data_IF_888216912525
#
_entry.id   IF_888216912525
#
_cell.length_a   1.000
_cell.length_b   1.000
_cell.length_c   1.000
_cell.angle_alpha   90.00
_cell.angle_beta   90.00
_cell.angle_gamma   90.00
#
_symmetry.space_group_name_H-M   'P 1'
#
loop_
_entity.id
_entity.type
_entity.pdbx_description
1 polymer ?
#
# COMPACT_ATOMS: atom_id res chain seq x y z
N UNK A 1 -16.62 -13.58 18.25
CA UNK A 1 -15.58 -13.73 17.16
C UNK A 1 -14.69 -12.72 16.96
N UNK A 2 -13.33 -13.17 17.88
CA UNK A 2 -12.26 -12.49 17.62
C UNK A 2 -10.97 -13.40 17.11
N UNK A 3 -10.44 -12.29 15.80
CA UNK A 3 -9.28 -13.49 14.95
C UNK A 3 -8.06 -12.56 15.52
N UNK A 4 -7.14 -13.26 15.91
CA UNK A 4 -5.71 -12.53 16.62
C UNK A 4 -5.17 -13.36 15.60
N UNK A 5 -3.80 -12.67 15.16
CA UNK A 5 -2.98 -13.16 13.99
C UNK A 5 -1.83 -12.30 14.09
N UNK A 6 -0.40 -12.62 14.05
CA UNK A 6 1.27 -11.97 14.32
C UNK A 6 1.88 -13.15 12.72
N UNK A 7 1.15 -13.08 11.45
CA UNK A 7 1.82 -13.52 10.70
C UNK A 7 2.70 -13.23 10.05
N UNK A 8 3.23 -11.71 10.11
CA UNK A 8 4.22 -11.12 9.22
C UNK A 8 5.88 -11.23 9.72
N UNK A 9 5.83 -11.24 11.02
CA UNK A 9 6.60 -11.42 11.66
C UNK A 9 7.55 -12.65 12.11
N UNK A 10 8.87 -12.85 12.41
CA UNK A 10 9.39 -14.08 12.24
C UNK A 10 10.08 -13.94 13.82
N UNK A 11 9.90 -14.63 15.03
CA UNK A 11 10.59 -14.30 16.29
C UNK A 11 10.05 -14.66 17.53
N UNK A 12 9.98 -13.91 18.84
CA UNK A 12 9.37 -13.80 19.93
C UNK A 12 8.37 -12.99 19.83
N UNK A 13 7.09 -13.90 18.47
CA UNK A 13 6.10 -13.72 18.93
C UNK A 13 4.88 -14.69 18.89
N UNK A 14 3.60 -14.30 18.81
CA UNK A 14 2.53 -15.10 19.17
C UNK A 14 1.19 -14.41 19.16
N UNK A 15 0.11 -15.14 18.97
CA UNK A 15 -0.91 -14.77 18.19
C UNK A 15 -1.78 -13.87 19.67
N UNK A 16 -1.68 -14.90 20.58
CA UNK A 16 -1.78 -13.84 22.00
C UNK A 16 -0.83 -13.74 23.11
N UNK A 17 -0.87 -13.27 23.88
CA UNK A 17 0.10 -12.72 24.77
C UNK A 17 -0.11 -12.22 25.93
N UNK A 18 -0.14 -13.27 27.21
CA UNK A 18 -0.55 -12.88 28.19
C UNK A 18 0.54 -13.04 29.52
N UNK A 19 0.49 -11.65 30.27
CA UNK A 19 1.09 -11.45 31.54
C UNK A 19 0.75 -11.18 32.58
N UNK A 20 0.81 -11.95 33.44
CA UNK A 20 0.03 -10.93 34.60
C UNK A 20 1.11 -11.42 36.12
N UNK A 21 1.02 -10.77 36.73
CA UNK A 21 1.70 -10.97 38.01
C UNK A 21 1.58 -11.58 39.34
N UNK A 22 1.18 -12.53 39.08
CA UNK A 22 0.69 -13.53 40.30
C UNK A 22 2.13 -14.01 40.94
N UNK A 23 2.14 -13.89 42.35
CA UNK A 23 3.51 -14.86 42.82
C UNK A 23 2.98 -16.31 42.57
N UNK A 24 1.76 -16.59 42.84
CA UNK A 24 1.73 -18.15 43.18
C UNK A 24 -0.11 -18.25 41.90
N UNK A 25 0.02 -19.38 42.22
CA UNK A 25 -1.01 -19.93 40.47
C UNK A 25 -2.42 -19.72 40.83
N UNK A 26 -3.05 -18.85 40.34
CA UNK A 26 -4.82 -17.50 40.72
C UNK A 26 -5.97 -19.50 40.63
N UNK A 27 -6.50 -18.93 41.48
CA UNK A 27 -8.01 -20.16 41.87
C UNK A 27 -8.49 -20.08 40.84
N UNK A 28 -8.35 -18.63 39.80
CA UNK A 28 -9.45 -18.32 38.79
C UNK A 28 -8.81 -18.00 37.74
N UNK A 29 -9.15 -18.32 36.32
CA UNK A 29 -8.28 -18.01 35.11
C UNK A 29 -8.26 -16.10 35.31
N UNK A 30 -6.87 -15.77 35.15
CA UNK A 30 -6.88 -14.41 34.81
C UNK A 30 -7.45 -13.55 33.56
N UNK A 31 -7.20 -14.89 32.97
CA UNK A 31 -7.89 -14.09 30.88
C UNK A 31 -8.40 -15.26 30.59
N UNK A 32 -9.91 -14.78 29.80
CA UNK A 32 -10.43 -15.92 29.35
C UNK A 32 -10.45 -15.36 28.16
N UNK A 33 -10.17 -16.05 26.60
CA UNK A 33 -10.73 -16.28 25.82
C UNK A 33 -11.16 -16.92 25.19
N UNK A 34 -12.21 -16.55 24.49
CA UNK A 34 -13.84 -17.36 23.86
C UNK A 34 -13.99 -16.96 22.58
N UNK A 35 -14.41 -17.82 21.84
CA UNK A 35 -14.57 -17.75 20.21
C UNK A 35 -13.59 -16.99 19.44
N UNK A 36 -12.16 -17.46 19.89
CA UNK A 36 -11.60 -17.18 19.29
C UNK A 36 -10.45 -17.80 18.40
N UNK A 37 -10.32 -17.18 17.09
CA UNK A 37 -9.19 -17.76 16.16
C UNK A 37 -7.37 -17.08 16.29
N UNK A 38 -6.48 -17.99 16.81
CA UNK A 38 -5.53 -17.34 17.06
C UNK A 38 -4.29 -17.93 15.85
N UNK A 39 -3.61 -17.56 14.86
CA UNK A 39 -2.65 -17.77 13.93
C UNK A 39 -1.21 -17.05 14.23
N UNK A 40 0.08 -17.87 14.26
CA UNK A 40 1.24 -17.28 14.36
C UNK A 40 1.79 -18.25 14.10
N UNK A 41 3.15 -17.90 13.48
CA UNK A 41 4.53 -18.48 12.69
C UNK A 41 4.67 -19.36 14.18
N UNK A 42 5.15 -18.52 15.26
CA UNK A 42 6.06 -19.20 16.46
C UNK A 42 5.01 -20.15 17.43
N UNK A 43 3.73 -19.25 17.89
CA UNK A 43 2.82 -20.51 19.11
C UNK A 43 1.72 -19.42 18.85
N UNK A 44 0.37 -19.95 19.08
CA UNK A 44 -0.46 -19.21 19.31
C UNK A 44 -1.12 -18.28 20.37
N UNK A 45 -0.76 -19.21 21.42
CA UNK A 45 -0.48 -18.55 23.02
C UNK A 45 0.36 -18.43 23.52
N UNK A 46 1.35 -17.44 24.15
CA UNK A 46 2.39 -17.29 24.61
C UNK A 46 1.58 -16.69 25.68
N UNK A 47 2.72 -17.34 27.30
CA UNK A 47 2.33 -16.45 28.66
C UNK A 47 3.31 -16.44 29.39
N UNK A 48 3.58 -15.45 29.93
CA UNK A 48 4.99 -14.85 31.19
C UNK A 48 5.86 -13.83 29.99
N UNK A 49 7.07 -13.80 30.61
CA UNK A 49 8.26 -13.09 30.05
C UNK A 49 9.51 -13.58 30.67
N UNK A 50 10.71 -13.36 29.58
CA UNK A 50 11.83 -13.54 30.03
C UNK A 50 12.56 -13.22 31.34
N UNK A 51 12.95 -13.86 32.28
CA UNK A 51 13.01 -13.54 33.91
C UNK A 51 12.17 -12.91 34.69
N UNK A 52 10.94 -13.26 34.45
CA UNK A 52 9.94 -13.46 35.42
C UNK A 52 8.97 -15.14 35.89
N UNK A 53 9.44 -14.97 37.09
CA UNK A 53 8.38 -15.99 38.07
C UNK A 53 7.44 -15.90 37.89
N UNK A 54 6.22 -15.40 37.42
CA UNK A 54 5.07 -14.96 37.54
C UNK A 54 3.84 -16.28 37.14
N UNK A 55 3.24 -16.28 37.72
CA UNK A 55 1.98 -17.35 37.68
C UNK A 55 0.82 -16.95 36.74
N UNK A 56 -0.06 -17.63 35.41
CA UNK A 56 -1.15 -17.38 35.37
C UNK A 56 -1.73 -18.54 34.80
N UNK A 57 -3.27 -18.36 35.33
CA UNK A 57 -4.31 -19.20 34.56
C UNK A 57 -5.25 -18.27 33.68
N UNK A 58 -4.77 -19.81 32.53
CA UNK A 58 -5.62 -18.64 31.15
C UNK A 58 -6.74 -19.92 30.91
N UNK A 59 -8.19 -19.22 30.32
CA UNK A 59 -9.35 -20.22 30.32
C UNK A 59 -9.08 -19.77 28.42
N UNK A 60 -9.82 -20.70 27.68
CA UNK A 60 -9.44 -20.75 26.20
C UNK A 60 -11.31 -21.67 26.20
N UNK A 61 -12.27 -21.58 25.65
CA UNK A 61 -13.65 -21.36 25.25
C UNK A 61 -13.72 -21.63 23.71
N UNK A 62 -14.02 -22.70 22.88
CA UNK A 62 -14.00 -22.62 21.58
C UNK A 62 -12.99 -21.58 20.97
N UNK A 63 -11.92 -21.85 20.80
CA UNK A 63 -11.23 -21.47 20.42
C UNK A 63 -9.95 -22.11 19.54
N UNK A 64 -9.08 -21.54 18.42
CA UNK A 64 -8.86 -22.26 17.29
C UNK A 64 -7.42 -21.69 17.55
N UNK A 65 -6.35 -22.66 17.82
CA UNK A 65 -4.84 -22.13 18.02
C UNK A 65 -3.86 -22.92 16.71
N UNK A 66 -3.42 -21.86 16.28
CA UNK A 66 -2.75 -22.58 15.16
C UNK A 66 -1.35 -21.89 14.69
N UNK A 67 -0.23 -22.52 15.55
CA UNK A 67 0.99 -22.69 15.57
C UNK A 67 1.76 -23.24 14.24
N UNK A 68 1.93 -21.82 13.01
CA UNK A 68 2.30 -22.64 11.36
C UNK A 68 3.38 -23.05 11.15
N UNK A 69 4.27 -22.35 11.91
CA UNK A 69 5.62 -23.25 11.56
C UNK A 69 6.08 -24.35 12.50
N UNK A 70 5.31 -25.92 11.67
CA UNK A 70 5.70 -26.91 12.22
C UNK A 70 5.63 -27.81 10.35
N UNK A 71 6.77 -28.64 10.41
CA UNK A 71 6.76 -29.33 9.54
C UNK A 71 7.33 -30.99 9.75
N UNK A 72 6.62 -31.20 8.05
CA UNK A 72 7.14 -32.89 7.87
C UNK A 72 7.56 -33.20 7.24
N UNK A 73 8.90 -33.29 7.00
CA UNK A 73 9.45 -33.86 7.97
C UNK A 73 9.99 -32.82 9.22
N UNK A 74 10.61 -33.80 10.25
CA UNK A 74 11.29 -32.29 11.36
C UNK A 74 11.77 -31.53 10.58
N UNK A 75 11.69 -30.47 11.27
CA UNK A 75 13.07 -29.43 10.56
C UNK A 75 12.95 -28.35 11.99
N UNK A 76 12.94 -27.54 12.01
CA UNK A 76 13.29 -26.69 13.11
C UNK A 76 11.96 -26.05 14.13
N UNK A 77 11.63 -27.05 14.80
CA UNK A 77 10.84 -26.61 15.61
C UNK A 77 10.26 -26.02 16.37
N UNK A 78 8.96 -25.44 16.52
CA UNK A 78 8.64 -24.59 17.65
C UNK A 78 8.42 -25.33 19.17
N UNK A 79 8.57 -24.61 19.92
CA UNK A 79 8.57 -25.43 21.51
C UNK A 79 7.18 -25.28 21.92
N UNK A 80 6.22 -24.79 21.14
CA UNK A 80 4.67 -25.45 21.77
C UNK A 80 3.60 -24.70 21.12
N UNK A 81 2.18 -25.18 20.36
CA UNK A 81 1.39 -23.91 20.54
C UNK A 81 0.93 -22.95 21.37
N UNK A 82 0.73 -23.63 22.60
CA UNK A 82 0.54 -23.02 23.83
C UNK A 82 1.95 -23.10 24.76
N UNK A 83 2.45 -21.74 24.85
CA UNK A 83 3.92 -21.73 25.27
C UNK A 83 4.07 -20.79 26.51
N UNK A 84 4.59 -21.26 27.95
CA UNK A 84 4.78 -20.31 28.90
C UNK A 84 6.68 -19.91 28.40
N UNK A 85 6.88 -18.89 28.99
CA UNK A 85 8.18 -18.35 28.53
C UNK A 85 9.38 -18.56 29.57
N UNK A 86 8.79 -18.58 30.93
CA UNK A 86 10.26 -19.12 31.68
C UNK A 86 10.23 -20.13 31.98
N UNK A 87 9.42 -21.07 32.11
CA UNK A 87 9.11 -21.89 33.73
C UNK A 87 8.03 -22.68 33.27
N UNK A 88 7.58 -24.23 32.81
CA UNK A 88 6.52 -24.83 33.09
C UNK A 88 5.48 -24.87 34.12
N UNK A 89 5.73 -24.79 35.32
CA UNK A 89 4.93 -24.58 36.55
C UNK A 89 4.19 -22.95 36.70
N UNK A 90 4.79 -22.47 36.31
CA UNK A 90 3.70 -20.70 36.01
C UNK A 90 2.58 -21.04 34.99
N UNK A 91 2.44 -21.85 34.16
CA UNK A 91 1.11 -22.15 33.50
C UNK A 91 0.35 -23.00 33.86
N UNK A 92 -1.09 -22.51 33.89
CA UNK A 92 -2.06 -23.21 33.83
C UNK A 92 -3.00 -22.99 32.69
N UNK A 93 -3.23 -23.68 31.61
CA UNK A 93 -4.70 -23.66 30.95
C UNK A 93 -5.63 -24.47 31.06
N UNK A 94 -7.00 -23.67 31.10
CA UNK A 94 -8.23 -24.52 31.01
C UNK A 94 -8.67 -24.29 29.65
N UNK A 95 -8.43 -25.84 28.89
CA UNK A 95 -9.88 -25.95 27.57
C UNK A 95 -10.81 -26.44 27.61
N UNK A 96 -11.87 -25.44 27.04
CA UNK A 96 -13.03 -26.26 26.59
C UNK A 96 -13.30 -25.83 25.31
N UNK A 97 -13.57 -27.24 24.68
CA UNK A 97 -14.10 -26.99 23.41
C UNK A 97 -12.98 -26.14 22.30
N UNK A 98 -11.73 -26.76 22.31
CA UNK A 98 -10.94 -26.33 21.87
C UNK A 98 -9.76 -27.19 20.54
N UNK A 99 -9.37 -26.93 19.99
CA UNK A 99 -8.67 -26.91 18.81
C UNK A 99 -7.53 -26.46 18.73
N UNK A 100 -6.14 -27.33 18.79
CA UNK A 100 -5.09 -26.57 18.73
C UNK A 100 -4.07 -27.52 17.44
N UNK A 101 -3.11 -26.32 17.14
CA UNK A 101 -2.61 -27.05 15.93
C UNK A 101 -1.02 -26.68 15.98
N UNK A 102 -0.11 -27.02 15.71
CA UNK A 102 1.16 -26.83 15.75
C UNK A 102 2.39 -28.59 15.72
N UNK A 103 3.44 -28.44 16.20
CA UNK A 103 4.55 -28.67 16.37
C UNK A 103 3.82 -30.20 17.10
N UNK A 104 3.86 -29.19 18.63
CA UNK A 104 3.23 -29.86 19.41
C UNK A 104 2.37 -29.17 20.42
N UNK A 105 1.56 -29.52 21.55
CA UNK A 105 0.54 -28.59 22.23
C UNK A 105 1.32 -27.68 23.12
N UNK A 106 2.22 -28.01 24.58
CA UNK A 106 2.71 -27.29 25.21
C UNK A 106 3.94 -27.22 25.19
N UNK A 107 4.98 -25.66 25.20
CA UNK A 107 5.87 -25.83 25.39
C UNK A 107 6.51 -24.59 26.17
N UNK A 108 7.91 -24.86 26.15
CA UNK A 108 8.43 -23.60 27.64
C UNK A 108 9.61 -23.37 26.73
N UNK A 109 9.99 -21.61 26.93
CA UNK A 109 11.23 -21.23 25.87
C UNK A 109 12.07 -21.40 26.37
N UNK A 110 12.39 -20.77 27.88
CA UNK A 110 13.59 -20.32 28.21
C UNK A 110 14.33 -22.10 29.02
N UNK A 111 13.60 -22.57 29.99
CA UNK A 111 13.71 -23.53 30.68
C UNK A 111 12.79 -25.30 30.07
N UNK A 112 13.45 -25.25 28.91
CA UNK A 112 12.12 -26.47 28.47
C UNK A 112 12.30 -27.18 28.66
N UNK A 113 12.90 -28.24 29.43
CA UNK A 113 13.12 -29.21 30.35
C UNK A 113 11.81 -29.39 31.58
N UNK A 114 11.05 -28.41 31.65
CA UNK A 114 10.12 -28.31 32.23
C UNK A 114 8.65 -27.94 31.89
N UNK A 115 8.54 -28.38 30.61
CA UNK A 115 7.78 -27.95 29.49
C UNK A 115 6.44 -29.04 30.24
N UNK A 116 6.79 -30.51 31.09
CA UNK A 116 5.95 -31.08 31.58
C UNK A 116 5.50 -30.25 32.91
N UNK A 117 5.51 -29.40 33.19
CA UNK A 117 5.51 -29.02 34.59
C UNK A 117 3.99 -27.87 34.07
N UNK A 118 4.03 -27.82 32.73
CA UNK A 118 2.58 -26.90 32.40
C UNK A 118 1.43 -27.78 32.54
N UNK A 119 0.31 -27.33 33.59
CA UNK A 119 -0.75 -27.80 34.24
C UNK A 119 -1.76 -27.61 33.16
N UNK A 120 -2.97 -28.29 33.43
CA UNK A 120 -4.13 -28.24 32.45
C UNK A 120 -5.39 -28.15 33.00
N UNK A 121 -6.56 -28.13 32.21
CA UNK A 121 -7.93 -29.34 32.35
C UNK A 121 -8.20 -28.86 31.32
N UNK A 122 -9.21 -30.20 30.62
CA UNK A 122 -9.87 -30.32 29.48
C UNK A 122 -11.16 -30.30 30.25
N UNK A 123 -12.23 -29.95 29.20
CA UNK A 123 -13.50 -30.09 29.26
C UNK A 123 -14.56 -29.89 27.88
N UNK A 124 -15.39 -30.89 28.20
CA UNK A 124 -15.87 -30.70 25.85
C UNK A 124 -14.86 -31.65 25.38
N UNK A 125 -14.91 -30.76 23.50
CA UNK A 125 -14.04 -31.53 22.78
C UNK A 125 -12.80 -30.41 22.27
N UNK A 126 -12.00 -31.34 23.13
CA UNK A 126 -10.43 -30.46 22.67
C UNK A 126 -9.82 -31.37 22.39
N UNK A 127 -9.24 -30.96 21.39
CA UNK A 127 -8.46 -31.40 20.27
C UNK A 127 -7.26 -31.02 19.13
N UNK A 128 -6.26 -31.82 19.55
CA UNK A 128 -4.23 -31.55 18.55
C UNK A 128 -4.26 -32.18 17.48
N UNK A 129 -3.63 -31.30 16.43
CA UNK A 129 -3.25 -31.62 15.08
C UNK A 129 -2.08 -31.19 15.35
N UNK A 130 -0.98 -32.44 15.47
CA UNK A 130 0.23 -32.50 15.87
C UNK A 130 1.30 -33.33 15.76
N UNK A 131 2.20 -32.84 15.06
CA UNK A 131 3.54 -33.92 14.33
C UNK A 131 3.29 -35.32 14.83
N UNK A 132 3.48 -36.33 13.79
CA UNK A 132 3.11 -37.69 14.36
C UNK A 132 3.97 -37.86 15.60
N UNK A 133 5.77 -37.63 15.82
CA UNK A 133 6.22 -38.17 16.65
C UNK A 133 5.93 -37.65 17.89
N UNK A 134 5.12 -36.37 18.15
CA UNK A 134 4.99 -35.88 19.38
C UNK A 134 3.89 -36.09 20.14
N UNK A 135 3.82 -36.52 21.30
CA UNK A 135 2.68 -37.14 22.08
C UNK A 135 1.40 -36.10 22.23
N UNK A 136 0.24 -36.10 22.56
CA UNK A 136 -0.79 -35.66 22.45
C UNK A 136 -1.28 -35.48 24.68
N UNK A 137 -1.20 -34.60 24.69
CA UNK A 137 -1.49 -34.44 26.12
C UNK A 137 -2.93 -35.58 26.42
N UNK A 138 -2.91 -35.82 27.68
CA UNK A 138 -4.24 -36.63 28.72
C UNK A 138 -5.45 -35.61 28.26
N UNK A 139 -6.08 -35.91 27.66
CA UNK A 139 -7.82 -35.27 27.82
C UNK A 139 -7.71 -34.47 26.05
N UNK A 140 -7.16 -34.86 25.14
CA UNK A 140 -6.84 -34.06 23.80
C UNK A 140 -7.42 -35.30 22.67
N UNK A 141 -8.00 -34.99 21.98
CA UNK A 141 -8.16 -36.01 20.83
C UNK A 141 -7.57 -35.70 20.25
N UNK A 142 -7.01 -36.65 19.16
CA UNK A 142 -5.57 -36.73 18.64
C UNK A 142 -6.24 -36.86 16.77
N UNK A 143 -6.00 -35.88 16.33
CA UNK A 143 -6.35 -35.13 14.93
C UNK A 143 -5.64 -36.20 14.05
N UNK A 144 -6.30 -37.19 12.87
CA UNK A 144 -5.10 -38.09 12.16
C UNK A 144 -4.93 -37.37 10.59
N UNK A 145 -6.31 -36.13 10.33
CA UNK A 145 -6.27 -35.74 8.70
C UNK A 145 -5.85 -34.57 9.37
N UNK A 146 -5.14 -33.88 7.94
CA UNK A 146 -5.63 -32.00 8.44
C UNK A 146 -6.56 -31.52 8.64
N UNK A 147 -6.65 -30.51 9.67
CA UNK A 147 -7.73 -30.10 10.36
C UNK A 147 -8.37 -29.28 9.76
N UNK A 148 -9.03 -29.08 8.53
CA UNK A 148 -9.34 -27.79 7.26
C UNK A 148 -10.27 -26.79 7.96
N UNK A 149 -11.39 -27.31 8.89
CA UNK A 149 -12.32 -26.07 9.47
C UNK A 149 -11.14 -25.44 10.62
N UNK A 150 -10.55 -25.81 11.08
CA UNK A 150 -9.45 -25.07 11.80
C UNK A 150 -8.54 -24.00 10.94
N UNK A 151 -8.34 -24.67 10.22
CA UNK A 151 -7.06 -23.99 8.94
C UNK A 151 -7.61 -22.69 8.40
N UNK A 152 -9.30 -23.32 8.25
CA UNK A 152 -10.05 -22.18 7.30
C UNK A 152 -10.28 -21.34 8.44
N UNK A 153 -10.56 -21.73 9.62
CA UNK A 153 -10.62 -20.00 10.51
C UNK A 153 -9.50 -18.82 10.74
N UNK A 154 -8.26 -19.42 10.05
CA UNK A 154 -7.44 -18.15 9.87
C UNK A 154 -7.13 -17.88 8.78
N UNK A 155 -8.29 -18.15 7.54
CA UNK A 155 -8.10 -17.54 6.22
C UNK A 155 -8.58 -15.98 6.34
N UNK A 156 -7.68 -15.14 6.19
CA UNK A 156 -8.05 -13.27 5.54
C UNK A 156 -9.85 -13.33 4.52
N UNK A 157 -10.01 -12.19 5.52
CA UNK A 157 -10.95 -11.99 4.98
C UNK A 157 -11.25 -12.31 3.38
N UNK A 158 -12.11 -12.60 2.45
CA UNK A 158 -12.25 -12.76 1.30
C UNK A 158 -12.50 -11.17 1.01
N UNK A 159 -11.29 -10.37 0.00
CA UNK A 159 -11.66 -9.53 -0.55
C UNK A 159 -12.87 -9.30 -1.33
N UNK A 160 -13.38 -8.17 -1.70
CA UNK A 160 -14.67 -8.79 -2.58
C UNK A 160 -14.18 -8.29 -3.49
N UNK A 161 -13.73 -8.85 -4.47
CA UNK A 161 -13.50 -9.42 -6.05
C UNK A 161 -14.32 -7.71 -6.53
N UNK A 162 -13.42 -6.84 -6.31
CA UNK A 162 -13.92 -5.58 -7.49
C UNK A 162 -13.95 -6.44 -8.99
N UNK A 163 -14.55 -7.35 -9.17
CA UNK A 163 -14.78 -7.22 -10.56
C UNK A 163 -14.63 -6.60 -11.92
N UNK A 164 -13.50 -6.20 -12.01
CA UNK A 164 -13.43 -5.43 -13.23
C UNK A 164 -13.53 -6.65 -14.31
N UNK A 165 -14.49 -6.88 -14.76
CA UNK A 165 -14.61 -7.39 -15.78
C UNK A 165 -14.11 -7.15 -16.93
N UNK A 166 -12.60 -7.75 -17.08
CA UNK A 166 -11.99 -7.02 -18.34
C UNK A 166 -12.35 -7.69 -19.27
N UNK A 167 -12.96 -7.73 -20.26
CA UNK A 167 -13.93 -8.15 -21.80
C UNK A 167 -12.45 -9.26 -22.34
N UNK A 168 -11.14 -8.87 -22.07
CA UNK A 168 -10.04 -9.05 -22.80
C UNK A 168 -8.70 -8.24 -22.21
N UNK A 169 -7.21 -8.87 -21.98
CA UNK A 169 -6.19 -8.58 -21.66
C UNK A 169 -5.25 -8.13 -23.14
N UNK A 170 -5.11 -7.03 -23.75
CA UNK A 170 -4.75 -6.94 -24.71
C UNK A 170 -3.42 -5.75 -24.61
N UNK A 171 -2.31 -5.54 -25.24
CA UNK A 171 -1.34 -4.42 -25.43
C UNK A 171 -2.02 -3.29 -26.46
N UNK A 172 -2.86 -2.76 -26.20
CA UNK A 172 -3.33 -1.46 -26.93
C UNK A 172 -1.86 -0.69 -27.62
N UNK A 173 -1.11 0.16 -27.02
CA UNK A 173 -0.35 0.92 -27.46
C UNK A 173 0.95 0.47 -26.53
N UNK A 174 1.98 0.18 -27.32
CA UNK A 174 3.34 0.26 -26.73
C UNK A 174 3.94 1.86 -26.45
N UNK A 175 4.72 1.96 -25.35
CA UNK A 175 5.38 3.14 -25.03
C UNK A 175 4.63 4.15 -25.24
N UNK A 176 3.28 4.19 -24.63
CA UNK A 176 2.64 4.97 -24.14
C UNK A 176 2.22 5.52 -22.71
N UNK A 177 2.93 7.00 -22.83
CA UNK A 177 2.74 7.02 -20.66
C UNK A 177 1.65 8.08 -20.24
N UNK A 178 1.72 9.31 -20.25
CA UNK A 178 0.68 10.22 -20.00
C UNK A 178 -0.23 10.60 -21.18
N UNK A 179 -1.44 10.98 -20.62
CA UNK A 179 -2.32 11.13 -21.61
C UNK A 179 -3.34 12.15 -20.91
N UNK A 180 -3.75 12.97 -21.84
CA UNK A 180 -4.68 14.21 -21.58
C UNK A 180 -6.00 13.84 -22.53
N UNK A 181 -6.84 13.92 -22.23
CA UNK A 181 -8.27 14.12 -22.45
C UNK A 181 -9.21 15.33 -23.09
N UNK A 182 -9.49 15.46 -24.11
CA UNK A 182 -9.46 16.65 -24.79
C UNK A 182 -10.96 17.00 -25.69
N UNK A 183 -11.34 18.05 -25.78
CA UNK A 183 -12.39 17.79 -26.58
C UNK A 183 -11.92 19.24 -28.05
N UNK A 184 -11.76 18.72 -28.95
CA UNK A 184 -10.85 19.50 -30.07
C UNK A 184 -11.93 19.81 -30.73
N UNK A 185 -12.76 21.11 -31.21
CA UNK A 185 -13.65 21.24 -32.34
C UNK A 185 -15.03 20.16 -32.52
N UNK A 186 -15.30 19.89 -30.84
CA UNK A 186 -16.32 19.46 -30.41
C UNK A 186 -16.25 17.66 -30.64
N UNK A 187 -14.78 17.39 -31.23
CA UNK A 187 -14.58 15.92 -30.87
C UNK A 187 -13.98 15.75 -29.68
N UNK A 188 -13.90 14.43 -29.06
CA UNK A 188 -13.38 13.99 -28.24
C UNK A 188 -11.84 13.34 -28.34
N UNK A 189 -11.03 13.79 -28.00
CA UNK A 189 -8.95 13.69 -28.58
C UNK A 189 -8.68 13.12 -27.57
N UNK A 190 -7.46 12.59 -27.57
CA UNK A 190 -6.05 11.95 -26.33
C UNK A 190 -5.21 13.35 -26.85
N UNK A 191 -4.59 13.76 -26.03
CA UNK A 191 -3.13 14.06 -25.99
C UNK A 191 -2.52 13.52 -25.47
N UNK A 192 -1.67 12.31 -26.39
CA UNK A 192 -0.69 11.37 -26.11
C UNK A 192 1.10 11.74 -26.03
N UNK A 193 1.68 11.12 -24.82
CA UNK A 193 2.84 11.39 -24.75
C UNK A 193 3.58 10.01 -25.08
N UNK A 194 4.66 10.00 -25.86
CA UNK A 194 4.84 8.71 -26.50
C UNK A 194 6.50 8.73 -26.24
N UNK A 195 6.94 8.14 -25.01
CA UNK A 195 8.11 7.57 -24.61
C UNK A 195 8.79 6.08 -24.49
N UNK A 196 10.07 5.69 -25.13
CA UNK A 196 10.27 4.13 -24.57
C UNK A 196 10.71 4.34 -23.35
N UNK A 197 9.94 3.29 -22.20
CA UNK A 197 10.37 2.87 -21.40
C UNK A 197 12.08 2.59 -21.07
N UNK A 198 12.39 2.18 -21.78
CA UNK A 198 13.85 2.19 -21.96
C UNK A 198 15.07 2.40 -22.31
N UNK A 199 14.40 3.93 -22.40
CA UNK A 199 15.04 5.45 -22.39
C UNK A 199 15.30 5.03 -24.24
N UNK A 200 15.76 6.26 -24.95
CA UNK A 200 15.91 6.63 -26.07
C UNK A 200 17.01 8.02 -26.60
N UNK A 201 16.82 8.30 -27.87
CA UNK A 201 17.24 9.36 -28.13
C UNK A 201 16.11 10.45 -28.66
N UNK A 202 16.55 11.41 -28.47
CA UNK A 202 15.07 12.71 -28.80
C UNK A 202 14.50 12.60 -29.52
N UNK A 203 14.43 12.06 -31.09
CA UNK A 203 13.32 11.30 -31.37
C UNK A 203 12.11 10.91 -31.41
N UNK A 204 12.61 9.91 -30.24
CA UNK A 204 11.97 8.90 -30.03
C UNK A 204 10.72 9.54 -28.73
N UNK A 205 10.96 10.50 -28.52
CA UNK A 205 10.03 11.16 -27.13
C UNK A 205 9.37 12.57 -28.13
N UNK A 206 8.09 12.36 -28.51
CA UNK A 206 7.04 13.27 -29.04
C UNK A 206 5.55 13.44 -28.18
N UNK A 207 5.02 14.25 -29.12
CA UNK A 207 3.47 14.32 -28.82
C UNK A 207 2.48 13.74 -29.78
N UNK A 208 1.54 13.69 -29.57
CA UNK A 208 0.50 13.27 -30.64
C UNK A 208 -1.22 13.70 -30.38
N UNK A 209 -1.68 14.07 -30.80
CA UNK A 209 -3.74 14.14 -30.55
C UNK A 209 -3.99 13.04 -31.65
N UNK A 210 -4.63 12.02 -31.07
CA UNK A 210 -5.45 10.62 -31.83
C UNK A 210 -6.89 11.16 -31.43
N UNK A 211 -7.80 10.85 -32.14
CA UNK A 211 -8.88 11.09 -32.02
C UNK A 211 -9.79 9.60 -31.17
N UNK A 212 -10.18 9.93 -29.93
CA UNK A 212 -10.45 9.05 -29.07
C UNK A 212 -11.06 7.43 -29.49
N UNK A 213 -12.11 8.04 -30.83
CA UNK A 213 -13.29 6.92 -31.19
C UNK A 213 -12.29 6.00 -32.20
N UNK A 214 -11.80 6.71 -32.77
CA UNK A 214 -11.34 5.48 -33.92
C UNK A 214 -10.15 5.55 -33.82
N UNK A 215 -9.07 6.46 -32.96
CA UNK A 215 -7.43 5.88 -32.82
C UNK A 215 -6.79 6.92 -34.03
N UNK A 216 -7.76 7.56 -34.92
CA UNK A 216 -7.05 8.34 -35.76
C UNK A 216 -5.99 9.50 -35.54
N UNK A 217 -4.54 9.04 -36.03
CA UNK A 217 -3.40 10.12 -35.60
C UNK A 217 -3.69 11.31 -35.69
N UNK A 218 -4.09 12.29 -35.55
CA UNK A 218 -4.42 13.80 -36.39
C UNK A 218 -3.55 14.83 -36.31
N UNK A 219 -2.42 14.04 -35.56
CA UNK A 219 -0.79 15.53 -35.30
C UNK A 219 -0.07 14.83 -34.65
N UNK A 220 1.20 15.17 -35.10
CA UNK A 220 2.04 14.58 -34.17
C UNK A 220 3.29 16.12 -34.24
N UNK A 221 3.56 16.26 -32.97
CA UNK A 221 4.46 17.31 -32.65
C UNK A 221 5.58 17.23 -31.80
N UNK A 222 6.64 18.41 -31.32
CA UNK A 222 7.30 17.90 -29.99
C UNK A 222 7.76 17.44 -30.26
N UNK A 223 9.09 16.90 -30.78
CA UNK A 223 10.13 15.98 -30.89
C UNK A 223 10.91 16.56 -29.97
N UNK A 224 11.28 15.48 -29.09
CA UNK A 224 12.06 15.81 -27.87
C UNK A 224 11.07 16.08 -26.46
N UNK A 225 10.17 16.27 -26.50
CA UNK A 225 9.28 16.34 -25.32
C UNK A 225 8.56 15.38 -24.65
N UNK A 226 7.65 15.61 -23.07
CA UNK A 226 7.08 14.27 -22.72
C UNK A 226 6.34 14.74 -21.71
N UNK A 227 5.87 14.21 -20.60
CA UNK A 227 5.66 14.56 -19.18
C UNK A 227 4.58 15.55 -19.46
N UNK A 228 3.70 15.47 -20.69
CA UNK A 228 3.16 16.88 -20.69
C UNK A 228 1.93 17.04 -20.59
N UNK A 229 0.84 17.46 -20.14
CA UNK A 229 -0.58 18.25 -20.58
C UNK A 229 -1.25 18.76 -21.46
N UNK A 230 -2.52 18.59 -22.59
CA UNK A 230 -3.03 19.30 -22.78
C UNK A 230 -4.32 20.52 -21.95
N UNK A 231 -4.55 21.93 -22.91
CA UNK A 231 -5.62 22.40 -22.25
C UNK A 231 -6.01 23.05 -23.66
N UNK A 232 -7.80 22.65 -24.19
CA UNK A 232 -8.30 23.54 -24.81
C UNK A 232 -9.00 24.82 -24.38
N UNK A 233 -9.30 26.08 -25.35
CA UNK A 233 -10.03 27.22 -25.19
C UNK A 233 -9.74 27.70 -26.26
N UNK A 234 -11.08 28.19 -26.62
CA UNK A 234 -11.79 29.07 -27.95
C UNK A 234 -10.93 28.52 -28.90
N UNK A 235 -10.92 27.39 -29.33
CA UNK A 235 -10.42 26.89 -30.69
C UNK A 235 -9.18 26.84 -30.37
N UNK A 236 -8.00 27.04 -29.27
CA UNK A 236 -6.64 26.66 -29.55
C UNK A 236 -5.93 25.40 -28.35
N UNK A 237 -5.41 24.64 -29.15
CA UNK A 237 -4.98 23.83 -28.65
C UNK A 237 -3.29 24.27 -27.75
N UNK A 238 -3.51 23.97 -26.60
CA UNK A 238 -2.37 24.15 -25.92
C UNK A 238 -1.65 22.96 -25.07
N UNK A 239 -0.40 22.43 -25.48
CA UNK A 239 0.40 21.43 -25.06
C UNK A 239 1.31 22.30 -23.98
N UNK A 240 1.59 21.68 -22.71
CA UNK A 240 2.87 22.08 -21.78
C UNK A 240 3.55 20.73 -21.65
N UNK A 241 4.56 20.50 -21.91
CA UNK A 241 5.25 19.71 -22.01
C UNK A 241 6.96 19.89 -21.88
N UNK A 242 7.81 18.59 -20.70
CA UNK A 242 9.07 18.63 -20.78
C UNK A 242 10.15 18.76 -21.29
N UNK A 243 10.96 19.36 -21.56
CA UNK A 243 11.71 19.24 -22.98
C UNK A 243 12.77 18.13 -22.26
N UNK A 244 13.30 17.44 -23.03
CA UNK A 244 14.79 15.89 -22.88
C UNK A 244 15.48 16.27 -23.20
N UNK A 245 16.68 16.30 -22.39
CA UNK A 245 18.07 16.80 -23.19
C UNK A 245 18.89 16.38 -22.37
N UNK A 246 20.11 15.75 -22.29
CA UNK A 246 20.84 14.98 -21.87
C UNK A 246 20.73 13.83 -20.83
N UNK A 247 19.78 13.15 -21.64
CA UNK A 247 19.00 11.96 -20.78
C UNK A 247 18.33 12.44 -19.81
N UNK A 248 17.78 13.70 -19.80
CA UNK A 248 16.91 13.92 -18.56
C UNK A 248 16.18 14.95 -19.18
N UNK A 249 14.86 15.44 -17.79
CA UNK A 249 13.89 16.58 -18.02
C UNK A 249 13.86 17.72 -17.35
N UNK A 250 13.82 18.86 -18.06
CA UNK A 250 14.23 19.78 -18.15
C UNK A 250 13.49 21.02 -17.68
N UNK A 251 13.10 22.22 -18.42
CA UNK A 251 11.99 23.02 -18.62
C UNK A 251 11.11 22.72 -19.45
N UNK A 252 9.78 23.65 -19.07
CA UNK A 252 8.78 23.30 -19.31
C UNK A 252 8.42 24.36 -20.43
N UNK A 253 7.75 24.06 -21.60
CA UNK A 253 7.56 24.36 -23.01
C UNK A 253 5.96 24.66 -23.25
N UNK A 254 5.45 25.60 -23.52
CA UNK A 254 4.43 25.23 -24.15
C UNK A 254 4.11 25.22 -25.91
N UNK A 255 3.33 24.76 -26.32
CA UNK A 255 2.82 24.17 -27.93
C UNK A 255 0.97 24.56 -27.87
N UNK A 256 1.95 25.70 -29.17
CA UNK A 256 0.03 26.10 -29.03
C UNK A 256 -0.04 25.87 -31.01
N UNK A 257 -1.51 25.61 -31.30
CA UNK A 257 -1.72 25.46 -32.53
C UNK A 257 -3.67 25.50 -32.74
N UNK A 258 -3.58 26.50 -33.84
CA UNK A 258 -5.21 26.72 -33.84
C UNK A 258 -5.37 25.55 -35.00
N UNK A 259 -5.17 24.60 -36.02
CA UNK A 259 -5.39 24.23 -36.60
C UNK A 259 -4.80 22.77 -36.46
N UNK A 260 -3.65 22.07 -35.28
CA UNK A 260 -3.03 21.27 -35.67
C UNK A 260 -1.81 21.05 -36.67
N UNK A 261 -1.47 21.66 -37.11
CA UNK A 261 -0.89 21.75 -38.25
C UNK A 261 0.60 22.63 -38.02
N UNK A 262 0.12 24.24 -37.81
CA UNK A 262 0.68 24.94 -37.38
C UNK A 262 0.84 25.56 -35.96
N UNK A 263 3.10 25.67 -35.58
CA UNK A 263 2.62 25.46 -33.81
C UNK A 263 3.63 26.32 -33.64
N UNK A 264 3.09 27.23 -32.47
CA UNK A 264 3.94 27.93 -31.79
C UNK A 264 4.72 27.40 -30.55
N UNK A 265 6.10 27.53 -30.12
CA UNK A 265 6.36 27.31 -29.09
C UNK A 265 7.03 28.12 -28.00
N UNK A 266 7.00 28.09 -27.32
CA UNK A 266 7.79 28.91 -25.85
C UNK A 266 8.04 28.22 -24.82
N UNK A 267 9.16 28.02 -24.09
CA UNK A 267 9.72 27.96 -23.09
C UNK A 267 8.92 28.90 -21.81
N UNK A 268 7.82 28.05 -21.09
CA UNK A 268 6.93 29.02 -20.00
C UNK A 268 7.71 29.11 -18.71
N UNK A 269 8.28 27.20 -18.60
CA UNK A 269 8.65 27.26 -16.91
C UNK A 269 10.08 27.33 -17.26
N UNK A 270 11.32 27.85 -17.06
CA UNK A 270 12.60 28.29 -16.90
C UNK A 270 13.09 27.24 -15.53
N UNK A 271 13.74 25.96 -15.91
CA UNK A 271 14.63 25.36 -15.31
C UNK A 271 15.64 26.02 -14.16
N UNK A 272 15.83 25.90 -13.09
CA UNK A 272 17.18 26.32 -12.26
C UNK A 272 18.08 24.89 -12.24
N UNK A 273 18.36 24.88 -10.56
CA UNK A 273 19.23 23.89 -10.20
C UNK A 273 18.07 22.43 -9.40
N UNK A 274 17.36 22.38 -10.61
CA UNK A 274 16.34 21.27 -10.61
C UNK A 274 15.87 20.67 -11.99
N UNK A 275 15.60 19.42 -12.14
CA UNK A 275 14.67 18.69 -13.51
C UNK A 275 13.17 19.05 -13.12
N UNK A 276 12.29 18.93 -13.89
CA UNK A 276 11.27 19.35 -14.50
C UNK A 276 10.29 18.22 -15.08
N UNK A 277 9.59 17.56 -14.24
CA UNK A 277 8.98 16.33 -14.84
C UNK A 277 7.17 16.61 -15.07
N UNK A 278 6.14 15.83 -14.80
CA UNK A 278 4.91 16.06 -15.46
C UNK A 278 4.30 17.23 -14.99
N UNK A 279 3.78 17.82 -15.80
CA UNK A 279 2.49 19.35 -15.86
C UNK A 279 1.18 19.04 -16.01
N UNK A 280 0.37 19.77 -15.31
CA UNK A 280 -0.97 19.88 -14.97
C UNK A 280 -1.19 20.93 -15.17
N UNK A 281 -2.34 21.86 -16.31
CA UNK A 281 -2.99 23.00 -16.00
C UNK A 281 -4.59 22.81 -15.99
N UNK A 282 -4.87 24.06 -15.08
CA UNK A 282 -6.40 24.52 -14.85
C UNK A 282 -6.63 25.95 -15.22
N UNK A 283 -7.87 26.03 -15.44
CA UNK A 283 -8.48 27.42 -15.15
C UNK A 283 -8.82 27.61 -13.66
N UNK A 284 -8.51 28.04 -12.79
CA UNK A 284 -9.05 29.17 -11.61
C UNK A 284 -9.68 30.56 -12.04
N UNK A 285 -10.14 30.98 -10.70
CA UNK A 285 -11.05 31.96 -10.82
C UNK A 285 -9.85 33.51 -11.02
N UNK A 286 -8.94 33.50 -10.73
CA UNK A 286 -7.78 34.58 -11.67
C UNK A 286 -6.85 34.19 -12.84
N UNK A 287 -7.11 33.23 -13.49
CA UNK A 287 -6.42 32.89 -14.84
C UNK A 287 -6.61 31.36 -14.48
N UNK A 288 -5.11 31.17 -14.93
CA UNK A 288 -4.88 29.96 -15.03
C UNK A 288 -3.22 29.08 -14.15
N UNK A 289 -3.51 28.12 -13.50
CA UNK A 289 -2.75 27.64 -12.76
C UNK A 289 -2.08 25.89 -13.33
N UNK A 290 -0.88 26.23 -13.28
CA UNK A 290 0.03 24.89 -13.71
C UNK A 290 0.56 24.44 -12.51
N UNK A 291 0.34 22.75 -12.11
CA UNK A 291 0.94 22.24 -10.99
C UNK A 291 2.45 21.50 -12.14
N UNK A 292 3.60 21.06 -11.56
CA UNK A 292 4.48 21.07 -12.24
C UNK A 292 5.70 20.50 -11.40
N UNK A 293 5.95 18.74 -11.48
CA UNK A 293 7.03 17.78 -10.66
C UNK A 293 8.50 18.73 -10.40
N UNK A 294 8.82 18.38 -9.74
CA UNK A 294 10.56 19.25 -9.35
C UNK A 294 11.28 18.01 -8.83
N UNK A 295 12.79 18.41 -8.79
CA UNK A 295 13.37 17.38 -8.04
C UNK A 295 14.49 18.60 -7.48
N UNK A 296 14.01 19.56 -7.22
CA UNK A 296 15.09 20.73 -6.14
C UNK A 296 15.94 19.59 -5.65
N UNK A 297 16.75 19.87 -4.75
CA UNK A 297 16.98 18.81 -3.90
C UNK A 297 16.84 19.53 -2.46
N UNK A 298 16.30 20.51 -2.53
CA UNK A 298 15.68 21.23 -0.85
C UNK A 298 14.45 20.18 -0.18
N UNK A 299 14.07 19.25 -1.56
CA UNK A 299 12.47 18.36 -0.85
C UNK A 299 12.78 17.18 -1.70
N UNK A 300 11.94 15.96 -0.91
CA UNK A 300 11.70 15.03 -1.64
C UNK A 300 11.84 15.27 -3.19
N UNK A 301 12.32 14.24 -3.96
CA UNK A 301 11.93 14.26 -5.60
C UNK A 301 10.54 14.29 -5.52
N UNK A 302 10.15 14.35 -7.05
CA UNK A 302 9.03 14.77 -7.47
C UNK A 302 8.08 15.77 -6.58
N UNK A 303 8.48 16.80 -5.64
CA UNK A 303 7.59 17.76 -5.14
C UNK A 303 6.78 18.37 -6.84
N UNK A 304 5.92 18.82 -5.61
CA UNK A 304 4.34 19.69 -7.20
C UNK A 304 4.90 21.09 -6.49
N UNK A 305 5.66 21.85 -7.37
CA UNK A 305 5.49 23.11 -7.36
C UNK A 305 4.27 23.68 -8.59
N UNK A 306 4.10 25.26 -8.19
CA UNK A 306 2.94 25.91 -8.72
C UNK A 306 3.28 27.27 -9.43
N UNK A 307 2.65 27.24 -10.63
CA UNK A 307 3.31 28.65 -11.25
C UNK A 307 1.53 29.19 -11.79
N UNK A 308 1.25 30.51 -12.01
CA UNK A 308 -0.08 31.00 -12.42
C UNK A 308 0.51 31.97 -13.73
N UNK A 309 -0.82 32.31 -14.64
CA UNK A 309 -0.70 32.85 -15.45
C UNK A 309 -1.81 33.35 -15.94
N UNK A 310 -2.03 34.57 -16.85
CA UNK A 310 -3.31 35.57 -17.39
C UNK A 310 -3.89 34.90 -18.52
N UNK A 311 -3.04 34.19 -19.22
CA UNK A 311 -2.64 33.99 -20.92
C UNK A 311 -2.33 33.13 -21.25
N UNK A 312 -2.14 32.07 -20.65
CA UNK A 312 -1.45 30.72 -20.73
C UNK A 312 0.23 30.68 -21.32
N UNK A 313 0.55 31.86 -21.59
CA UNK A 313 1.52 32.74 -22.37
C UNK A 313 2.95 32.75 -21.62
N UNK A 314 2.30 33.37 -20.62
CA UNK A 314 3.27 34.31 -19.60
C UNK A 314 2.85 33.88 -18.19
N UNK A 315 4.01 33.04 -17.22
CA UNK A 315 4.24 32.17 -16.35
C UNK A 315 4.87 32.71 -15.32
N UNK A 316 4.22 32.69 -13.95
CA UNK A 316 5.12 33.24 -12.99
C UNK A 316 5.11 32.06 -12.12
N UNK A 317 6.09 31.73 -11.35
CA UNK A 317 6.31 30.64 -10.56
C UNK A 317 5.89 31.10 -8.94
N UNK A 318 5.20 30.23 -8.32
CA UNK A 318 4.97 30.14 -6.63
C UNK A 318 6.27 29.82 -5.86
N UNK A 319 6.77 30.37 -5.64
CA UNK A 319 8.36 29.79 -5.03
C UNK A 319 7.75 29.48 -3.51
N UNK A 320 6.91 30.13 -2.85
CA UNK A 320 6.71 30.00 -1.62
C UNK A 320 5.29 28.96 -1.19
N UNK A 321 4.62 27.90 -2.66
CA UNK A 321 3.71 27.29 -2.89
C UNK A 321 4.30 26.21 -3.13
N UNK A 322 4.16 25.04 -2.50
CA UNK A 322 5.01 23.57 -2.95
C UNK A 322 4.07 22.23 -1.99
N UNK A 323 3.62 21.18 -2.56
CA UNK A 323 2.71 20.28 -2.45
C UNK A 323 4.08 19.14 -2.01
N UNK A 324 3.94 18.34 -0.74
CA UNK A 324 4.84 17.40 -1.11
C UNK A 324 6.04 17.33 -0.47
N UNK A 325 6.42 18.51 0.11
CA UNK A 325 7.75 18.73 0.14
C UNK A 325 8.55 17.79 1.96
N UNK A 326 7.57 17.00 2.18
CA UNK A 326 7.90 15.79 2.87
C UNK A 326 7.70 14.55 2.70
N UNK A 327 6.93 14.29 1.74
CA UNK A 327 6.83 12.65 1.17
C UNK A 327 6.99 12.78 -0.77
N UNK A 328 6.89 11.99 -1.51
CA UNK A 328 6.44 11.66 -2.33
C UNK A 328 5.12 11.76 -2.84
N UNK A 329 5.18 12.69 -4.08
CA UNK A 329 4.24 13.11 -4.66
C UNK A 329 3.75 13.23 -6.30
N UNK A 330 3.93 12.30 -6.60
CA UNK A 330 4.15 12.40 -8.29
C UNK A 330 3.21 12.26 -9.15
N UNK A 331 3.02 12.45 -10.46
CA UNK A 331 2.14 12.93 -11.15
C UNK A 331 0.91 13.63 -10.90
N UNK A 332 1.18 15.36 -10.39
CA UNK A 332 -0.15 15.83 -10.64
C UNK A 332 -1.05 16.30 -11.57
N UNK A 333 -2.46 16.27 -10.97
CA UNK A 333 -3.30 16.03 -12.02
C UNK A 333 -4.30 17.63 -10.97
N UNK A 334 -4.17 19.24 -11.93
CA UNK A 334 -5.23 19.96 -11.10
C UNK A 334 -5.83 20.27 -11.32
N UNK A 335 -6.80 20.73 -10.75
CA UNK A 335 -8.53 20.93 -11.05
C UNK A 335 -8.77 22.36 -10.30
N UNK A 336 -9.60 23.10 -10.68
CA UNK A 336 -10.62 23.75 -10.09
C UNK A 336 -11.86 23.82 -9.85
N UNK A 337 -12.48 24.00 -8.80
CA UNK A 337 -13.57 23.18 -8.82
C UNK A 337 -14.49 24.15 -7.12
N UNK A 338 -15.50 25.04 -7.21
CA UNK A 338 -16.13 24.89 -6.00
C UNK A 338 -15.44 25.93 -4.77
N UNK A 339 -14.28 26.40 -5.75
CA UNK A 339 -13.60 27.70 -4.82
C UNK A 339 -12.79 27.17 -4.28
N UNK A 340 -11.86 25.67 -5.08
CA UNK A 340 -10.63 25.11 -4.44
C UNK A 340 -9.92 24.28 -5.39
N UNK A 341 -8.79 24.35 -5.34
CA UNK A 341 -8.14 23.75 -6.29
C UNK A 341 -7.59 22.44 -5.78
N UNK A 342 -8.44 21.55 -6.31
CA UNK A 342 -7.74 19.82 -6.15
C UNK A 342 -6.56 19.26 -7.08
N UNK A 343 -5.75 18.50 -6.32
CA UNK A 343 -4.69 18.06 -6.96
C UNK A 343 -4.60 16.50 -6.82
N UNK A 344 -5.19 15.62 -7.69
CA UNK A 344 -4.81 14.47 -7.65
C UNK A 344 -3.19 14.06 -7.75
N UNK A 345 -2.49 13.03 -6.95
CA UNK A 345 -1.17 12.79 -7.46
C UNK A 345 -1.26 11.10 -7.04
N UNK A 346 0.03 10.76 -7.15
CA UNK A 346 0.57 8.97 -6.87
C UNK A 346 1.21 9.30 -5.74
N UNK A 347 0.81 8.64 -4.62
CA UNK A 347 1.40 8.82 -3.04
C UNK A 347 2.36 7.72 -3.24
N UNK A 348 3.60 7.41 -2.41
CA UNK A 348 3.96 6.46 -2.31
C UNK A 348 4.13 5.99 -0.91
N UNK A 349 3.53 4.42 -0.56
CA UNK A 349 3.26 3.71 0.38
C UNK A 349 4.09 3.10 1.35
N UNK A 350 4.57 3.02 2.07
CA UNK A 350 5.47 2.28 3.24
C UNK A 350 5.14 2.02 4.39
N UNK A 351 4.96 0.15 4.59
CA UNK A 351 6.37 -0.25 4.50
C UNK A 351 6.54 -1.11 3.09
N UNK A 352 5.24 -1.50 2.92
CA UNK A 352 4.62 -2.39 1.13
C UNK A 352 5.18 -1.05 0.07
N UNK A 353 6.15 -1.24 -0.79
CA UNK A 353 6.31 -0.01 -2.06
C UNK A 353 5.14 -0.37 -2.87
N UNK A 354 4.42 0.40 -2.97
CA UNK A 354 3.04 0.07 -4.09
C UNK A 354 2.65 2.00 -3.93
N UNK A 355 1.85 2.20 -4.98
CA UNK A 355 1.87 3.45 -5.41
C UNK A 355 0.22 3.71 -5.25
N UNK A 356 -0.57 4.58 -5.20
CA UNK A 356 -2.19 4.77 -5.42
C UNK A 356 -2.40 6.34 -5.79
N UNK A 357 -3.52 6.71 -6.22
CA UNK A 357 -4.07 7.45 -6.11
C UNK A 357 -4.66 8.40 -5.27
N UNK A 358 -4.01 9.86 -4.84
CA UNK A 358 -4.29 10.69 -3.58
C UNK A 358 -4.96 11.97 -4.07
N UNK A 359 -6.12 12.13 -3.37
CA UNK A 359 -6.41 13.79 -3.51
C UNK A 359 -6.51 14.64 -2.56
N UNK A 360 -5.79 15.62 -2.78
CA UNK A 360 -5.67 16.93 -1.60
C UNK A 360 -6.22 18.14 -2.38
N UNK A 361 -6.92 19.08 -1.51
CA UNK A 361 -7.79 20.64 -2.31
C UNK A 361 -7.07 21.37 -0.96
N UNK A 362 -6.56 23.27 -2.13
CA UNK A 362 -6.38 24.06 -1.43
C UNK A 362 -7.32 25.30 -1.97
N UNK A 363 -7.21 26.08 -1.44
CA UNK A 363 -7.73 27.74 -1.61
C UNK A 363 -6.83 28.90 -2.45
N UNK A 364 -5.72 28.52 -1.66
CA UNK A 364 -4.93 29.27 -1.90
C UNK A 364 -2.73 29.13 -2.42
N UNK A 365 -3.40 27.42 -2.62
CA UNK A 365 -2.05 26.85 -3.76
C UNK A 365 -1.17 26.48 -2.25
N UNK A 366 -1.03 26.95 -1.24
CA UNK A 366 -0.26 27.09 0.03
C UNK A 366 -0.79 26.15 1.17
N UNK A 367 -1.86 26.10 1.48
CA UNK A 367 -2.48 25.68 2.43
C UNK A 367 -3.29 24.11 2.12
N UNK A 368 -2.69 22.98 2.51
CA UNK A 368 -3.41 21.71 1.53
C UNK A 368 -4.35 20.83 2.77
N UNK A 369 -5.35 20.54 1.98
CA UNK A 369 -6.58 19.93 3.25
C UNK A 369 -6.29 18.28 2.70
N UNK A 370 -5.79 16.97 2.97
CA UNK A 370 -5.92 15.87 2.37
C UNK A 370 -7.15 15.12 2.81
N UNK A 371 -7.91 14.63 1.62
CA UNK A 371 -8.92 13.99 1.78
C UNK A 371 -8.89 12.70 2.79
N UNK A 372 -10.06 12.33 3.54
CA UNK A 372 -10.09 11.52 3.87
C UNK A 372 -10.69 10.11 3.48
N UNK A 373 -11.35 10.49 2.25
CA UNK A 373 -11.30 9.09 1.79
C UNK A 373 -9.81 8.70 1.07
N UNK A 374 -8.70 8.93 0.79
CA UNK A 374 -7.90 8.64 0.48
C UNK A 374 -7.28 7.11 1.15
N UNK A 375 -7.25 6.20 0.76
CA UNK A 375 -6.39 5.92 -0.64
C UNK A 375 -7.80 5.79 -1.57
#
# INVERSE_FOLDING_TARGET
RCHLWALDWWGDTAAAYVRVENETMPEHPDVIFEDCSMASPQCALKAGNFGFDTSMRIKLIRCNLVALNFSQPQGTPIDGAIQSVEQGKLLHVDLEDTTVMGYKVFGVRVNKETAKDITYSTTGDVQAYVQFQQEVPKGFYRLQQWPIDTFQSILPPKMPHRGVQFESTELLIKDLCEITPIVWKGRLCHMECVRPGSGGERKDYYLRVVDAETGEELTRFAEGYGLGCAYVEDNVFYAFASRFEDSNWNDVTMFKSSDLKNWESKKVIEQGNEHLFNSSVCKGPDGYVMAYESNDPTWPAFTTKFAVSKDLKNWKKLPDCGFGTNRYTACPCIRYFDGYYYVLYLESRSPRRYYEAYVTRSKDLKTWEVSSANP
#
